data_IF_093013677231
#
_entry.id   IF_093013677231
#
_cell.length_a   1.000
_cell.length_b   1.000
_cell.length_c   1.000
_cell.angle_alpha   90.00
_cell.angle_beta   90.00
_cell.angle_gamma   90.00
#
_symmetry.space_group_name_H-M   'P 1'
#
loop_
_entity.id
_entity.type
_entity.pdbx_description
1 polymer ?
#
# COMPACT_ATOMS: atom_id res chain seq x y z
N UNK A 1 6.36 0.86 11.91
CA UNK A 1 7.46 0.75 10.65
C UNK A 1 6.70 2.34 10.11
N UNK A 2 8.20 2.93 9.43
CA UNK A 2 8.40 4.07 8.73
C UNK A 2 8.45 3.84 7.20
N UNK A 3 7.47 4.03 6.25
CA UNK A 3 7.82 3.59 4.86
C UNK A 3 8.37 5.20 4.47
N UNK A 4 9.16 5.22 3.26
CA UNK A 4 9.62 6.95 2.81
C UNK A 4 9.11 6.76 1.78
N UNK A 5 8.39 7.43 0.47
CA UNK A 5 7.98 7.40 -0.18
C UNK A 5 8.97 9.04 -1.59
N UNK A 6 9.15 8.72 -2.56
CA UNK A 6 9.79 10.13 -3.24
C UNK A 6 9.67 9.59 -4.56
N UNK A 7 9.04 11.01 -5.29
CA UNK A 7 9.03 10.89 -6.88
C UNK A 7 9.44 12.06 -7.41
N UNK A 8 9.94 12.78 -8.99
CA UNK A 8 9.77 13.81 -8.95
C UNK A 8 8.60 13.66 -10.24
N UNK A 9 8.22 15.07 -10.31
CA UNK A 9 7.25 15.65 -11.37
C UNK A 9 7.79 16.96 -12.56
N UNK A 10 7.76 16.15 -13.64
CA UNK A 10 8.39 17.52 -14.46
C UNK A 10 7.21 18.54 -14.76
N UNK A 11 7.03 19.63 -14.62
CA UNK A 11 5.93 20.89 -14.50
C UNK A 11 6.10 21.54 -15.50
N UNK A 12 5.51 22.40 -16.86
CA UNK A 12 6.05 24.08 -16.95
C UNK A 12 7.23 24.55 -15.95
N UNK A 13 6.90 24.67 -14.88
CA UNK A 13 7.58 25.44 -13.90
C UNK A 13 8.87 24.90 -13.48
N UNK A 14 9.20 23.63 -13.74
CA UNK A 14 10.42 23.06 -13.58
C UNK A 14 10.53 21.52 -12.68
N UNK A 15 11.42 21.12 -12.52
CA UNK A 15 11.16 19.51 -11.79
C UNK A 15 10.36 19.88 -10.31
N UNK A 16 9.57 19.41 -9.70
CA UNK A 16 9.34 19.38 -8.27
C UNK A 16 9.41 18.05 -7.64
N UNK A 17 10.38 17.88 -6.47
CA UNK A 17 10.84 16.88 -5.83
C UNK A 17 9.64 16.35 -4.31
N UNK A 18 8.62 15.63 -4.85
CA UNK A 18 8.08 15.18 -3.53
C UNK A 18 8.50 14.24 -2.89
N UNK A 19 8.50 13.96 -1.38
CA UNK A 19 8.63 13.47 -0.18
C UNK A 19 7.87 13.11 0.68
N UNK A 20 7.63 11.99 0.85
CA UNK A 20 6.26 11.42 1.94
C UNK A 20 7.08 10.34 2.80
N UNK A 21 6.37 10.73 4.16
CA UNK A 21 7.14 10.18 5.57
C UNK A 21 6.21 9.54 5.65
N UNK A 22 5.54 7.99 5.46
CA UNK A 22 4.17 7.44 6.68
C UNK A 22 4.65 6.39 6.99
N UNK A 23 4.03 6.97 8.19
CA UNK A 23 3.83 5.80 9.94
C UNK A 23 2.77 5.22 10.56
N UNK A 24 3.06 3.52 10.09
CA UNK A 24 1.78 3.55 10.67
C UNK A 24 1.65 3.31 12.18
N UNK A 25 0.74 3.67 13.12
CA UNK A 25 0.87 3.50 14.43
C UNK A 25 -0.51 2.36 14.69
N UNK A 26 -0.07 1.06 14.78
CA UNK A 26 -1.38 0.25 15.45
C UNK A 26 -1.77 0.60 16.90
N UNK A 27 -2.70 0.62 16.93
CA UNK A 27 -3.53 0.83 18.31
C UNK A 27 -3.09 -0.65 19.55
N UNK A 28 -3.20 -0.73 20.28
CA UNK A 28 -2.93 -1.78 21.18
C UNK A 28 -4.69 -2.26 20.85
N UNK A 29 -4.91 -4.09 20.58
CA UNK A 29 -6.23 -4.46 20.53
C UNK A 29 -6.81 -4.01 19.18
N UNK A 30 -7.96 -4.60 19.06
CA UNK A 30 -8.34 -4.55 17.85
C UNK A 30 -9.15 -3.07 17.12
N UNK A 31 -8.52 -1.89 18.16
CA UNK A 31 -8.99 -0.40 17.53
C UNK A 31 -8.15 0.14 16.47
N UNK A 32 -8.65 1.36 16.12
CA UNK A 32 -8.21 1.67 14.05
C UNK A 32 -6.83 1.89 14.89
N UNK A 33 -5.91 1.94 13.64
CA UNK A 33 -4.71 1.97 13.57
C UNK A 33 -4.72 3.53 13.06
N UNK A 34 -3.73 4.12 13.61
CA UNK A 34 -3.72 5.65 13.33
C UNK A 34 -2.09 5.54 11.89
N UNK A 35 -2.61 6.45 10.52
CA UNK A 35 -1.59 6.55 9.45
C UNK A 35 -1.16 7.70 9.62
N UNK A 36 0.13 8.38 9.66
CA UNK A 36 0.57 9.84 9.98
C UNK A 36 1.23 9.70 8.94
N UNK A 37 1.16 10.84 7.79
CA UNK A 37 1.68 11.24 6.80
C UNK A 37 2.58 12.63 6.86
N UNK A 38 3.51 12.63 6.71
CA UNK A 38 4.21 13.69 6.75
C UNK A 38 4.80 14.29 5.15
N UNK A 39 4.62 14.78 4.47
CA UNK A 39 4.89 15.13 3.12
C UNK A 39 5.79 16.84 3.30
N UNK A 40 6.19 17.01 1.54
CA UNK A 40 6.91 18.09 1.55
C UNK A 40 6.92 18.67 0.32
N UNK A 41 7.69 18.98 -0.31
CA UNK A 41 8.31 19.57 -1.88
C UNK A 41 9.49 20.31 -1.17
N UNK A 42 10.51 19.86 -1.89
CA UNK A 42 12.11 19.79 -1.60
C UNK A 42 11.84 20.89 -2.74
N UNK A 43 11.51 21.74 -4.06
CA UNK A 43 11.76 22.50 -4.66
C UNK A 43 11.12 23.75 -4.65
N UNK A 44 11.06 24.51 -4.39
CA UNK A 44 9.84 25.64 -4.10
C UNK A 44 9.19 25.55 -5.30
N UNK A 45 8.25 25.61 -5.27
CA UNK A 45 6.47 25.25 -6.19
C UNK A 45 5.64 26.28 -5.77
N UNK A 46 5.01 26.74 -6.94
CA UNK A 46 4.03 27.56 -7.23
C UNK A 46 2.69 26.94 -6.81
N UNK A 47 2.37 26.04 -6.97
CA UNK A 47 1.09 25.31 -6.69
C UNK A 47 1.30 24.09 -5.94
N UNK A 48 -0.14 24.10 -5.10
CA UNK A 48 0.04 22.47 -4.28
C UNK A 48 -0.05 21.18 -5.44
N UNK A 49 0.43 20.01 -4.90
CA UNK A 49 0.40 19.05 -5.89
C UNK A 49 -0.12 17.91 -4.65
N UNK A 50 -0.97 17.67 -5.96
CA UNK A 50 -1.81 16.07 -5.30
C UNK A 50 -1.17 14.59 -5.23
N UNK A 51 -1.04 14.06 -4.20
CA UNK A 51 -0.82 12.92 -4.06
C UNK A 51 -1.59 11.69 -3.70
N UNK A 52 -1.70 10.59 -4.03
CA UNK A 52 -2.59 9.70 -3.75
C UNK A 52 -1.77 8.90 -2.90
N UNK A 53 -2.43 7.83 -1.90
CA UNK A 53 -1.93 6.80 -1.09
C UNK A 53 -2.69 5.97 -1.05
N UNK A 54 -2.28 4.46 -1.36
CA UNK A 54 -3.18 3.64 -1.31
C UNK A 54 -3.14 2.62 -0.35
N UNK A 55 -4.34 3.04 0.55
CA UNK A 55 -4.33 2.24 2.00
C UNK A 55 -5.18 1.06 1.77
N UNK A 56 -4.48 -0.20 2.59
CA UNK A 56 -4.81 -1.33 2.59
C UNK A 56 -5.89 -1.27 4.22
N UNK A 57 -7.35 -1.35 4.00
CA UNK A 57 -8.10 -1.39 5.37
C UNK A 57 -9.48 -1.98 5.23
N UNK A 58 -9.81 -2.73 6.14
CA UNK A 58 -10.94 -3.07 6.50
C UNK A 58 -12.38 -2.00 6.26
N UNK A 59 -11.52 -0.68 7.16
CA UNK A 59 -12.79 0.21 7.15
C UNK A 59 -11.97 1.72 7.11
N UNK A 60 -12.23 2.71 6.82
CA UNK A 60 -11.39 3.83 6.94
C UNK A 60 -12.24 5.13 7.80
N UNK A 61 -11.87 5.63 8.70
CA UNK A 61 -12.41 6.93 8.86
C UNK A 61 -11.95 7.98 8.51
N UNK A 62 -12.83 9.18 8.11
CA UNK A 62 -12.27 10.36 7.59
C UNK A 62 -11.96 11.18 8.71
N UNK A 63 -10.74 11.65 8.43
CA UNK A 63 -9.71 12.71 9.56
C UNK A 63 -9.85 13.71 8.62
N UNK A 64 -9.73 15.11 8.88
CA UNK A 64 -10.20 16.33 8.16
C UNK A 64 -9.30 16.56 6.96
N UNK A 65 -7.90 15.25 7.29
CA UNK A 65 -6.50 15.59 6.43
C UNK A 65 -6.82 14.53 5.32
N UNK A 66 -7.28 14.45 4.25
CA UNK A 66 -7.45 13.78 2.90
C UNK A 66 -8.51 13.68 2.53
N UNK A 67 -9.14 13.54 1.22
CA UNK A 67 -10.91 12.69 0.84
C UNK A 67 -10.30 11.35 0.30
N UNK A 68 -11.13 10.49 0.77
CA UNK A 68 -11.14 8.99 -0.11
C UNK A 68 -11.51 9.26 -1.14
N UNK A 69 -10.82 9.18 -2.53
CA UNK A 69 -11.61 9.58 -3.82
C UNK A 69 -11.91 8.07 -4.48
N UNK A 70 -11.19 6.97 -4.07
CA UNK A 70 -11.70 5.82 -5.18
C UNK A 70 -11.74 4.37 -4.03
N UNK A 71 -12.38 3.75 -4.56
CA UNK A 71 -12.57 2.39 -3.46
C UNK A 71 -12.37 1.70 -4.64
N UNK A 72 -10.85 0.93 -4.67
CA UNK A 72 -9.94 -0.01 -5.85
C UNK A 72 -10.64 -1.53 -5.89
N UNK A 73 -10.91 -1.93 -4.23
CA UNK A 73 -11.25 -3.49 -3.98
C UNK A 73 -12.08 -3.21 -2.79
N UNK A 74 -12.59 -4.31 -1.79
CA UNK A 74 -13.45 -4.15 -0.78
C UNK A 74 -12.33 -3.83 0.60
N UNK A 75 -10.83 -3.77 0.21
CA UNK A 75 -10.05 -3.97 0.89
C UNK A 75 -9.15 -2.49 0.89
N UNK A 76 -8.92 -2.32 -0.09
CA UNK A 76 -8.26 -1.28 -0.87
C UNK A 76 -8.75 0.39 -1.25
N UNK A 77 -8.28 1.06 -0.75
CA UNK A 77 -8.95 2.35 -1.13
C UNK A 77 -7.50 3.59 -1.77
N UNK A 78 -8.25 4.12 -2.22
CA UNK A 78 -7.43 5.51 -2.68
C UNK A 78 -7.77 6.70 -1.92
N UNK A 79 -7.01 7.11 -1.32
CA UNK A 79 -6.96 8.35 -0.32
C UNK A 79 -5.96 9.83 -0.99
N UNK A 80 -6.45 10.55 -1.40
CA UNK A 80 -5.60 11.68 -1.92
C UNK A 80 -5.92 12.85 -1.10
N UNK A 81 -4.73 13.29 -1.16
CA UNK A 81 -4.29 14.24 -0.25
C UNK A 81 -3.76 15.53 -0.94
N UNK A 82 -3.58 16.87 -0.59
CA UNK A 82 -2.75 18.38 -1.29
C UNK A 82 -1.70 18.31 -0.29
N UNK A 83 -0.27 18.19 -1.11
CA UNK A 83 1.02 18.82 -0.64
C UNK A 83 0.98 20.25 -0.89
N UNK A 84 1.07 20.89 0.36
CA UNK A 84 1.78 22.23 -0.17
C UNK A 84 3.32 22.56 -0.65
N UNK A 85 3.29 23.78 -1.47
CA UNK A 85 4.39 23.90 -1.99
C UNK A 85 5.31 24.09 -1.50
N UNK A 86 5.42 23.96 -0.42
CA UNK A 86 6.86 24.87 0.87
C UNK A 86 8.09 23.59 0.74
N UNK A 87 9.30 23.69 1.36
CA UNK A 87 10.24 22.75 1.92
C UNK A 87 9.60 22.27 3.18
N UNK A 88 9.26 23.02 4.27
CA UNK A 88 8.53 22.61 5.08
C UNK A 88 8.01 21.22 5.38
N UNK A 89 7.90 20.31 6.40
CA UNK A 89 7.01 19.10 6.54
C UNK A 89 5.54 19.49 7.04
N UNK A 90 4.57 19.02 6.16
CA UNK A 90 3.41 19.38 6.57
C UNK A 90 3.25 18.17 7.42
N UNK A 91 2.02 18.00 8.36
CA UNK A 91 1.60 16.73 8.84
C UNK A 91 0.14 16.87 8.77
N UNK A 92 -0.66 15.28 8.11
CA UNK A 92 -1.44 14.95 8.44
C UNK A 92 -1.74 13.33 8.99
N UNK A 93 -3.19 13.37 9.02
CA UNK A 93 -2.77 11.40 9.90
C UNK A 93 -4.58 11.19 10.01
N UNK A 94 -4.77 9.88 9.31
CA UNK A 94 -5.57 9.19 8.92
C UNK A 94 -5.90 7.88 10.13
N UNK A 95 -7.04 7.51 10.06
CA UNK A 95 -8.05 6.69 10.92
C UNK A 95 -8.23 5.57 10.09
N UNK A 96 -7.51 4.58 10.66
CA UNK A 96 -7.85 3.08 9.64
C UNK A 96 -7.87 2.17 10.30
N UNK A 97 -9.21 0.94 10.12
CA UNK A 97 -9.12 -0.40 10.92
C UNK A 97 -8.54 -1.55 9.76
N UNK A 98 -7.15 -2.47 10.87
CA UNK A 98 -6.46 -2.72 9.45
C UNK A 98 -7.19 -4.28 9.63
N UNK A 99 -7.08 -4.91 8.15
CA UNK A 99 -7.21 -6.11 8.11
C UNK A 99 -6.43 -6.83 8.90
N UNK A 100 -7.59 -7.82 9.30
CA UNK A 100 -7.07 -9.60 10.47
C UNK A 100 -6.24 -9.82 9.55
N UNK A 101 -4.65 -9.65 10.43
CA UNK A 101 -3.30 -10.36 9.39
C UNK A 101 -2.48 -9.19 8.47
N UNK A 102 -3.02 -8.42 7.75
CA UNK A 102 -2.04 -7.85 7.14
C UNK A 102 -1.57 -7.15 7.92
N UNK A 103 0.33 -7.30 7.95
CA UNK A 103 0.96 -6.76 8.01
C UNK A 103 1.44 -5.19 7.95
N UNK A 104 0.74 -4.77 5.99
CA UNK A 104 0.90 -3.79 5.55
C UNK A 104 -0.43 -2.62 5.13
N UNK A 105 -0.43 -2.05 5.70
CA UNK A 105 -2.01 -0.90 5.57
C UNK A 105 -1.11 0.18 4.54
N UNK A 106 -0.31 0.98 4.51
CA UNK A 106 0.31 1.98 3.49
C UNK A 106 0.60 0.79 2.23
N UNK A 107 0.07 0.46 1.63
CA UNK A 107 1.02 0.13 -0.33
C UNK A 107 2.03 0.94 -0.85
N UNK A 108 1.06 2.09 -1.35
CA UNK A 108 2.46 2.87 -2.20
C UNK A 108 1.38 4.11 -2.40
N UNK A 109 2.63 4.85 -2.97
CA UNK A 109 1.99 6.59 -2.94
C UNK A 109 1.99 6.86 -4.64
N UNK A 110 1.10 7.51 -5.39
CA UNK A 110 1.07 7.98 -6.54
C UNK A 110 1.12 9.12 -6.59
N UNK A 111 1.98 9.72 -7.55
CA UNK A 111 2.04 11.62 -7.98
C UNK A 111 1.69 11.76 -8.92
N UNK A 112 0.55 12.69 -9.54
CA UNK A 112 0.22 12.45 -11.02
C UNK A 112 -0.55 11.08 -11.20
N UNK A 113 -0.99 9.95 -10.74
CA UNK A 113 -1.30 8.89 -11.26
C UNK A 113 0.14 7.55 -11.35
N UNK A 114 1.41 7.78 -11.21
CA UNK A 114 2.04 7.52 -11.22
C UNK A 114 2.81 7.59 -9.92
N UNK A 115 3.86 5.56 -9.70
CA UNK A 115 4.14 5.11 -8.21
C UNK A 115 5.13 5.67 -7.86
N UNK A 116 5.27 6.09 -6.58
CA UNK A 116 6.40 7.04 -6.30
C UNK A 116 7.43 5.69 -5.73
N UNK A 117 8.93 5.61 -5.64
CA UNK A 117 9.44 5.08 -5.09
C UNK A 117 9.60 5.12 -3.45
N UNK A 118 9.34 3.69 -3.27
CA UNK A 118 8.98 3.03 -2.00
C UNK A 118 10.41 2.77 -1.03
N UNK A 119 11.01 3.41 0.45
CA UNK A 119 11.79 2.45 0.90
C UNK A 119 11.23 2.25 2.78
N UNK A 120 11.29 1.74 3.01
CA UNK A 120 11.07 0.84 4.71
C UNK A 120 12.32 0.99 5.11
N UNK A 121 11.76 2.00 6.41
CA UNK A 121 13.05 2.18 7.47
C UNK A 121 12.57 1.00 8.30
N UNK A 122 13.15 0.05 8.65
CA UNK A 122 13.39 -0.57 9.92
C UNK A 122 13.99 -0.03 11.18
N UNK A 123 13.16 0.51 12.28
CA UNK A 123 13.97 0.95 12.75
C UNK A 123 14.81 -0.49 14.28
N UNK A 124 14.48 -1.35 14.15
CA UNK A 124 14.95 -2.09 14.84
C UNK A 124 16.36 -2.92 14.34
N UNK A 125 16.72 -2.51 13.33
CA UNK A 125 17.66 -2.90 12.46
C UNK A 125 18.91 -1.84 12.49
N UNK A 126 18.19 -0.44 12.65
CA UNK A 126 19.13 0.65 12.43
C UNK A 126 20.01 0.79 13.60
N UNK A 127 18.96 0.06 14.47
CA UNK A 127 19.69 0.30 16.65
C UNK A 127 20.14 -0.67 17.01
N UNK A 128 20.19 -1.67 16.08
CA UNK A 128 21.38 -3.43 15.79
C UNK A 128 22.23 -2.94 15.39
N UNK A 129 22.47 -2.47 14.10
CA UNK A 129 23.82 -1.99 13.64
C UNK A 129 24.11 -0.76 14.46
N UNK A 130 23.65 0.25 14.52
CA UNK A 130 24.44 1.23 15.07
C UNK A 130 24.23 0.78 16.37
N UNK A 131 24.33 -0.26 16.82
CA UNK A 131 25.00 -0.47 18.70
C UNK A 131 26.04 -1.49 18.78
N UNK A 132 25.97 -2.41 17.37
CA UNK A 132 27.05 -3.07 17.13
C UNK A 132 28.21 -2.19 16.78
N UNK A 133 27.93 -0.97 15.75
CA UNK A 133 29.31 0.10 15.86
C UNK A 133 29.86 0.66 16.67
N UNK A 134 29.00 1.41 17.49
CA UNK A 134 29.08 1.69 18.82
C UNK A 134 30.09 0.39 19.39
N UNK A 135 29.74 -0.79 19.62
CA UNK A 135 30.41 -1.74 20.35
C UNK A 135 31.92 -2.39 19.92
N UNK A 136 31.71 -2.38 18.65
CA UNK A 136 32.99 -2.22 17.66
C UNK A 136 33.97 -0.75 18.10
N UNK A 137 33.49 0.50 17.95
CA UNK A 137 34.24 1.26 17.94
C UNK A 137 34.71 1.23 19.57
N UNK A 138 34.09 1.48 20.73
CA UNK A 138 34.47 1.00 22.06
C UNK A 138 35.54 -0.10 22.06
N UNK A 139 35.79 -1.50 21.61
CA UNK A 139 36.53 -2.65 21.59
C UNK A 139 37.61 -2.16 20.90
N UNK A 140 37.52 -1.08 19.68
CA UNK A 140 38.64 -0.82 18.95
C UNK A 140 39.95 0.51 19.90
N UNK A 141 38.96 1.06 20.34
CA UNK A 141 39.38 2.04 21.40
C UNK A 141 39.85 1.41 22.91
N UNK A 142 39.36 0.52 23.28
CA UNK A 142 40.00 -0.56 23.97
C UNK A 142 41.05 -1.21 24.05
N UNK A 143 41.36 -1.56 22.94
CA UNK A 143 42.79 -2.08 22.53
C UNK A 143 43.91 -1.18 21.93
N UNK A 144 42.93 -0.17 21.55
CA UNK A 144 44.61 1.08 21.42
C UNK A 144 44.89 1.96 23.25
N UNK A 145 44.03 1.47 23.97
CA UNK A 145 44.12 2.20 25.25
C UNK A 145 44.80 1.44 25.57
N UNK A 146 44.62 -0.03 25.82
CA UNK A 146 46.27 -1.18 26.19
C UNK A 146 46.99 -1.18 25.35
N UNK A 147 47.33 -0.95 24.50
CA UNK A 147 48.34 -0.87 23.67
C UNK A 147 49.46 0.93 24.24
N UNK A 148 48.51 1.46 24.85
CA UNK A 148 49.48 3.04 24.88
C UNK A 148 49.45 3.01 26.61
N UNK A 149 49.01 1.90 27.91
CA UNK A 149 48.91 2.09 29.04
C UNK A 149 50.32 0.79 29.41
N UNK A 150 51.02 0.46 28.35
CA UNK A 150 52.18 -0.73 28.95
C UNK A 150 53.81 0.90 28.80
N UNK A 151 53.48 1.76 28.26
CA UNK A 151 54.73 2.54 27.99
C UNK A 151 54.31 4.40 28.85
N UNK A 152 54.59 3.87 30.12
CA UNK A 152 54.77 4.98 31.48
C UNK A 152 54.96 4.29 32.56
N UNK A 153 56.55 4.31 32.85
CA UNK A 153 57.10 4.36 34.18
C UNK A 153 57.33 6.20 34.62
N UNK A 154 56.93 6.49 35.41
CA UNK A 154 57.12 7.68 36.19
C UNK A 154 56.61 8.22 37.95
N UNK A 155 57.36 7.64 38.58
CA UNK A 155 57.39 8.35 40.05
C UNK A 155 55.94 8.92 40.49
N UNK A 156 56.40 8.47 42.06
CA UNK A 156 55.21 8.83 43.35
C UNK A 156 55.37 10.30 43.60
N UNK A 157 54.81 11.52 43.99
CA UNK A 157 54.61 11.58 45.55
C UNK A 157 53.36 12.89 45.75
N UNK A 158 53.31 13.45 46.97
CA UNK A 158 52.15 12.72 47.61
C UNK A 158 50.80 13.92 47.74
N UNK A 159 49.18 14.13 47.98
CA UNK A 159 48.48 14.60 48.83
C UNK A 159 48.63 15.66 49.37
N UNK A 160 47.55 16.34 49.90
CA UNK A 160 46.62 16.49 50.69
C UNK A 160 45.15 17.12 50.01
N UNK A 161 43.50 16.00 49.95
CA UNK A 161 43.24 16.19 51.41
C UNK A 161 42.06 17.51 51.39
N UNK A 162 40.97 17.49 51.12
CA UNK A 162 39.75 18.03 51.90
C UNK A 162 38.60 17.24 51.46
N UNK A 163 37.96 16.54 52.63
CA UNK A 163 36.21 16.11 52.32
C UNK A 163 35.49 17.17 52.61
N UNK A 164 33.78 17.30 52.98
CA UNK A 164 33.17 18.06 51.76
C UNK A 164 31.96 18.65 52.95
N UNK A 165 30.61 18.88 52.33
CA UNK A 165 29.45 19.61 52.66
C UNK A 165 29.40 21.24 52.77
N UNK A 166 28.33 21.13 52.03
CA UNK A 166 27.09 21.25 52.24
C UNK A 166 25.97 21.62 51.60
N UNK A 167 24.73 21.27 52.38
CA UNK A 167 23.56 21.07 51.26
C UNK A 167 22.66 22.81 51.52
N UNK A 168 22.04 23.52 50.81
CA UNK A 168 21.21 24.27 51.60
C UNK A 168 19.88 24.82 50.70
N UNK A 169 18.95 24.80 51.35
CA UNK A 169 17.69 24.76 50.70
C UNK A 169 16.76 26.14 50.65
N UNK A 170 16.67 26.52 49.04
CA UNK A 170 15.84 27.88 49.14
C UNK A 170 14.49 27.87 48.16
N UNK A 171 13.27 27.71 49.00
CA UNK A 171 12.15 27.83 48.31
C UNK A 171 11.89 29.57 47.63
N UNK A 172 12.09 30.05 46.52
CA UNK A 172 11.53 31.35 46.47
C UNK A 172 10.24 31.11 45.17
N UNK A 173 8.77 31.82 45.61
CA UNK A 173 7.72 31.44 45.31
C UNK A 173 7.64 32.27 44.43
N UNK A 174 7.25 32.91 43.19
CA UNK A 174 6.79 33.88 41.86
C UNK A 174 5.51 33.13 40.68
N UNK A 175 4.73 33.68 41.14
CA UNK A 175 3.74 34.34 40.09
C UNK A 175 3.77 33.34 38.94
N UNK A 176 2.29 32.70 38.82
CA UNK A 176 0.97 32.71 37.78
C UNK A 176 0.72 33.28 35.95
N UNK A 177 0.84 32.55 35.34
CA UNK A 177 -0.16 32.96 33.99
C UNK A 177 -0.76 31.89 33.57
N UNK A 178 -2.36 32.03 33.89
CA UNK A 178 -2.97 31.57 33.47
C UNK A 178 -3.48 30.85 31.65
N UNK A 179 -3.10 29.20 30.86
CA UNK A 179 -4.14 29.68 30.55
C UNK A 179 -5.13 29.56 29.35
N UNK A 180 -4.92 30.66 28.53
CA UNK A 180 -6.35 30.61 27.57
C UNK A 180 -7.57 29.74 27.46
N UNK A 181 -8.31 29.66 28.00
CA UNK A 181 -9.66 28.36 27.37
C UNK A 181 -9.94 28.47 26.46
N UNK A 182 -9.46 27.16 25.70
CA UNK A 182 -9.78 26.80 24.31
C UNK A 182 -11.18 25.86 24.28
N UNK A 183 -12.41 26.70 24.22
CA UNK A 183 -13.88 26.49 24.33
C UNK A 183 -13.73 24.93 23.45
N UNK A 184 -13.76 23.82 24.23
CA UNK A 184 -13.87 22.85 23.51
C UNK A 184 -15.98 22.81 22.44
N UNK A 185 -15.52 23.03 21.24
CA UNK A 185 -16.07 22.82 20.59
C UNK A 185 -17.22 20.80 20.12
N UNK A 186 -18.15 20.99 21.04
CA UNK A 186 -18.76 19.65 20.77
C UNK A 186 -18.60 19.01 19.49
N UNK A 187 -17.73 18.03 19.50
CA UNK A 187 -18.16 17.11 17.72
C UNK A 187 -19.37 16.00 17.96
N UNK A 188 -19.94 16.54 17.03
CA UNK A 188 -20.90 15.80 16.66
C UNK A 188 -20.35 14.53 16.09
N UNK A 189 -21.09 13.41 16.45
CA UNK A 189 -20.40 12.03 16.19
C UNK A 189 -20.71 11.58 15.01
N UNK A 190 -19.15 12.14 14.59
CA UNK A 190 -19.05 11.42 13.08
C UNK A 190 -19.93 9.52 12.61
N UNK A 191 -20.21 9.50 11.79
CA UNK A 191 -20.85 8.56 11.49
C UNK A 191 -19.19 7.77 10.50
N UNK A 192 -19.72 6.43 11.55
CA UNK A 192 -18.09 5.58 10.70
C UNK A 192 -18.94 5.30 9.73
N UNK A 193 -17.85 5.14 8.71
CA UNK A 193 -18.18 4.61 7.14
C UNK A 193 -18.51 2.80 7.46
N UNK A 194 -19.13 2.41 7.09
CA UNK A 194 -19.69 0.73 7.45
C UNK A 194 -18.07 0.08 7.32
N UNK A 195 -17.79 -0.84 8.06
CA UNK A 195 -16.54 -1.52 8.06
C UNK A 195 -16.92 -2.69 7.12
N UNK A 196 -16.65 -2.74 5.86
CA UNK A 196 -16.66 -3.94 4.81
C UNK A 196 -14.76 -4.96 4.94
N UNK A 197 -14.83 -5.51 6.37
CA UNK A 197 -14.22 -6.59 6.49
C UNK A 197 -14.89 -7.72 6.11
N UNK A 198 -16.07 -7.68 5.22
CA UNK A 198 -17.16 -8.75 4.47
C UNK A 198 -16.50 -8.15 3.06
N UNK A 199 -16.68 -9.42 2.24
CA UNK A 199 -16.67 -8.93 0.54
C UNK A 199 -18.57 -8.59 0.70
N UNK A 200 -18.85 -7.11 -0.01
CA UNK A 200 -20.19 -6.67 0.04
C UNK A 200 -21.09 -8.15 -0.83
N UNK A 201 -22.05 -8.21 -0.33
CA UNK A 201 -22.57 -9.17 -0.40
C UNK A 201 -22.77 -8.70 -1.91
N UNK A 202 -22.58 -10.00 -2.93
CA UNK A 202 -22.91 -9.70 -4.37
C UNK A 202 -24.81 -9.77 -4.87
N UNK A 203 -25.01 -8.62 -4.51
CA UNK A 203 -26.28 -8.00 -4.94
C UNK A 203 -26.39 -7.80 -6.55
N UNK A 204 -27.73 -7.73 -6.93
CA UNK A 204 -27.51 -7.51 -8.52
C UNK A 204 -27.08 -6.26 -8.91
N UNK A 205 -27.47 -5.01 -8.14
CA UNK A 205 -27.05 -3.86 -8.23
C UNK A 205 -25.13 -3.82 -8.35
N UNK A 206 -24.02 -4.60 -7.67
CA UNK A 206 -22.91 -4.36 -8.00
C UNK A 206 -22.38 -5.17 -9.34
N UNK A 207 -22.83 -5.61 -9.60
CA UNK A 207 -22.12 -5.45 -11.31
C UNK A 207 -22.20 -4.11 -12.04
N UNK A 208 -23.81 -3.79 -12.24
CA UNK A 208 -24.14 -2.80 -12.72
C UNK A 208 -22.97 -1.41 -12.28
N UNK A 209 -23.11 -1.14 -10.84
CA UNK A 209 -22.61 -0.04 -10.18
C UNK A 209 -20.32 -0.65 -10.78
N UNK A 210 -19.96 -1.74 -11.02
CA UNK A 210 -18.60 -1.36 -11.46
C UNK A 210 -18.87 -1.33 -12.71
N UNK A 211 -19.50 -1.46 -13.29
CA UNK A 211 -19.77 -1.26 -15.32
C UNK A 211 -20.29 -0.01 -15.37
N UNK A 212 -20.66 1.14 -14.85
CA UNK A 212 -21.15 2.26 -14.74
C UNK A 212 -19.60 3.24 -14.77
N UNK A 213 -19.11 2.72 -14.09
CA UNK A 213 -18.06 4.01 -13.78
C UNK A 213 -16.55 3.63 -14.13
N UNK A 214 -16.89 2.58 -15.39
CA UNK A 214 -16.04 2.28 -16.66
C UNK A 214 -15.36 3.73 -17.60
N UNK A 215 -14.36 3.99 -17.87
CA UNK A 215 -13.87 5.07 -18.33
C UNK A 215 -14.20 4.80 -20.22
N UNK A 216 -14.98 5.61 -21.00
CA UNK A 216 -14.80 5.76 -21.75
C UNK A 216 -13.24 6.20 -22.70
N UNK A 217 -12.27 5.97 -22.50
CA UNK A 217 -10.71 6.16 -22.56
C UNK A 217 -9.95 5.42 -23.83
N UNK A 218 -10.60 4.48 -24.09
CA UNK A 218 -10.34 3.25 -25.50
C UNK A 218 -9.58 2.49 -24.67
N UNK A 219 -9.42 2.17 -23.21
CA UNK A 219 -8.32 1.12 -22.63
C UNK A 219 -9.08 -0.43 -22.71
N UNK A 220 -8.80 -1.44 -22.47
CA UNK A 220 -9.20 -2.40 -22.07
C UNK A 220 -9.59 -2.40 -20.49
N UNK A 221 -10.72 -2.83 -20.05
CA UNK A 221 -10.62 -3.08 -18.33
C UNK A 221 -11.34 -4.83 -18.14
N UNK A 222 -10.68 -5.08 -16.74
CA UNK A 222 -10.76 -6.22 -16.15
C UNK A 222 -12.42 -5.65 -14.98
N UNK A 223 -13.31 -6.43 -14.83
CA UNK A 223 -14.35 -6.28 -13.59
C UNK A 223 -14.88 -7.54 -13.28
N UNK A 224 -14.62 -7.85 -11.93
CA UNK A 224 -14.76 -9.27 -11.20
C UNK A 224 -15.54 -8.79 -9.83
N UNK A 225 -17.10 -8.35 -9.89
CA UNK A 225 -18.25 -8.46 -9.15
C UNK A 225 -17.86 -9.16 -8.09
N UNK A 226 -17.51 -10.56 -8.09
CA UNK A 226 -17.00 -11.16 -6.58
C UNK A 226 -15.56 -10.21 -6.07
N UNK A 227 -14.69 -10.00 -6.46
CA UNK A 227 -14.06 -9.37 -5.48
C UNK A 227 -14.33 -7.54 -5.82
N UNK A 228 -15.30 -7.05 -5.91
CA UNK A 228 -15.24 -6.05 -6.16
C UNK A 228 -14.13 -5.25 -6.88
N UNK A 229 -13.74 -5.80 -8.31
CA UNK A 229 -12.65 -5.29 -8.82
C UNK A 229 -12.71 -4.82 -10.32
N UNK A 230 -12.54 -3.87 -10.16
CA UNK A 230 -12.07 -3.01 -11.55
C UNK A 230 -11.06 -2.72 -11.37
N UNK A 231 -10.13 -2.68 -12.77
CA UNK A 231 -8.86 -2.58 -13.37
C UNK A 231 -8.52 -2.34 -14.81
N UNK A 232 -7.69 -1.90 -14.96
CA UNK A 232 -6.95 -1.57 -16.32
C UNK A 232 -6.03 -2.70 -16.73
N UNK A 233 -6.42 -3.38 -18.11
CA UNK A 233 -5.58 -4.36 -18.55
C UNK A 233 -4.90 -3.36 -19.54
N UNK A 234 -3.30 -4.29 -19.16
CA UNK A 234 -2.17 -4.08 -19.58
C UNK A 234 -1.65 -4.75 -20.18
N UNK A 235 -0.23 -4.26 -21.59
CA UNK A 235 0.18 -5.28 -22.37
C UNK A 235 1.75 -5.35 -21.17
N UNK A 236 1.65 -7.32 -21.46
CA UNK A 236 3.14 -7.25 -20.33
C UNK A 236 2.72 -7.54 -19.14
N UNK A 237 3.60 -8.42 -18.42
CA UNK A 237 3.52 -8.59 -17.12
C UNK A 237 4.91 -8.27 -16.31
N UNK A 238 5.88 -8.13 -16.82
CA UNK A 238 7.04 -7.30 -16.31
C UNK A 238 6.47 -6.61 -14.76
N UNK A 239 6.92 -6.29 -13.65
CA UNK A 239 6.58 -5.56 -12.48
C UNK A 239 6.39 -4.03 -12.99
N UNK A 240 7.15 -3.46 -13.93
CA UNK A 240 6.29 -2.01 -13.75
C UNK A 240 4.82 -1.99 -14.99
N UNK A 241 4.47 -3.35 -15.35
CA UNK A 241 3.81 -2.88 -16.06
C UNK A 241 1.85 -3.17 -14.87
N UNK A 242 2.58 -4.88 -14.42
CA UNK A 242 2.01 -4.88 -13.30
C UNK A 242 1.36 -4.15 -12.31
N UNK A 243 2.88 -3.23 -12.02
CA UNK A 243 2.06 -1.53 -11.41
C UNK A 243 0.41 -0.51 -11.96
N UNK A 244 0.98 -1.00 -13.02
CA UNK A 244 -0.24 -0.24 -13.69
C UNK A 244 -1.51 -1.04 -13.61
N UNK A 245 -1.60 -1.84 -13.47
CA UNK A 245 -3.15 -2.87 -13.47
C UNK A 245 -3.11 -3.92 -13.64
N UNK A 246 -3.60 -4.93 -14.63
CA UNK A 246 -3.66 -6.21 -14.58
C UNK A 246 -3.37 -6.72 -15.84
N UNK A 247 -1.47 -7.15 -16.21
CA UNK A 247 -0.99 -7.72 -16.44
C UNK A 247 -1.74 -8.49 -17.92
N UNK A 248 -1.69 -8.67 -19.56
CA UNK A 248 -2.39 -9.48 -20.20
C UNK A 248 -0.53 -10.12 -20.68
N UNK A 249 -0.31 -11.83 -20.46
CA UNK A 249 0.27 -12.44 -21.04
C UNK A 249 0.18 -12.44 -22.33
N UNK A 250 1.22 -11.53 -22.99
CA UNK A 250 1.38 -11.05 -24.51
C UNK A 250 1.74 -12.33 -25.71
N UNK A 251 1.89 -13.60 -24.95
CA UNK A 251 1.95 -15.17 -25.91
C UNK A 251 0.78 -15.43 -25.69
N UNK A 252 0.00 -15.79 -24.95
CA UNK A 252 -1.36 -15.89 -24.76
C UNK A 252 -2.93 -15.52 -25.88
N UNK A 253 -3.82 -15.74 -25.92
CA UNK A 253 -5.10 -14.99 -26.48
C UNK A 253 -4.93 -13.65 -26.31
N UNK A 254 -5.02 -12.54 -27.45
CA UNK A 254 -5.55 -10.99 -26.86
C UNK A 254 -6.80 -10.81 -26.72
N UNK A 255 -6.69 -9.99 -25.72
CA UNK A 255 -8.35 -9.54 -24.90
C UNK A 255 -9.02 -9.24 -26.18
N UNK A 256 -10.57 -9.59 -26.29
CA UNK A 256 -11.05 -9.74 -27.26
C UNK A 256 -11.19 -10.36 -28.43
N UNK A 257 -10.23 -11.84 -28.06
CA UNK A 257 -10.32 -12.61 -28.94
C UNK A 257 -10.74 -14.11 -28.73
N UNK A 258 -11.27 -14.86 -29.59
CA UNK A 258 -11.81 -16.34 -29.32
C UNK A 258 -9.92 -16.99 -28.93
N UNK A 259 -9.96 -17.89 -27.79
CA UNK A 259 -8.92 -18.44 -27.25
C UNK A 259 -8.68 -18.83 -25.75
N UNK A 260 -7.73 -18.66 -25.03
CA UNK A 260 -7.70 -18.53 -23.62
C UNK A 260 -6.49 -17.02 -23.59
N UNK A 261 -7.37 -16.04 -22.98
CA UNK A 261 -6.80 -15.17 -22.47
C UNK A 261 -6.22 -14.91 -21.20
N UNK A 262 -4.61 -15.05 -21.21
CA UNK A 262 -3.89 -15.05 -19.67
C UNK A 262 -3.52 -13.72 -19.26
N UNK A 263 -4.35 -13.43 -17.67
CA UNK A 263 -3.96 -12.32 -16.85
C UNK A 263 -3.45 -12.45 -15.91
N UNK A 264 -2.46 -11.81 -15.97
CA UNK A 264 -1.68 -11.62 -14.47
C UNK A 264 -2.02 -10.64 -13.64
N UNK A 265 -1.78 -10.76 -12.26
CA UNK A 265 -2.21 -9.75 -11.43
C UNK A 265 -1.28 -9.74 -10.30
N UNK A 266 -0.51 -9.38 -9.44
CA UNK A 266 0.20 -9.03 -8.36
C UNK A 266 -0.84 -9.77 -7.08
N UNK A 267 -0.75 -10.54 -6.19
CA UNK A 267 -1.51 -10.71 -4.65
C UNK A 267 -1.67 -9.86 -3.95
N UNK A 268 0.07 -9.61 -3.61
CA UNK A 268 0.33 -8.51 -2.31
C UNK A 268 0.96 -7.31 -2.58
N UNK A 269 1.67 -7.67 -3.52
CA UNK A 269 2.19 -6.21 -4.11
C UNK A 269 1.37 -5.35 -4.97
N UNK A 270 1.67 -3.89 -5.05
CA UNK A 270 0.90 -3.07 -5.43
C UNK A 270 0.62 -3.51 -7.36
N UNK A 271 -0.73 -3.01 -7.51
CA UNK A 271 -2.09 -2.56 -6.63
C UNK A 271 -2.37 -3.85 -6.57
N UNK A 272 -2.07 -5.18 -6.11
CA UNK A 272 -2.75 -6.33 -5.66
C UNK A 272 -3.99 -6.73 -6.26
N UNK A 273 -4.60 -6.97 -7.39
CA UNK A 273 -6.05 -6.87 -7.73
C UNK A 273 -6.03 -8.40 -7.21
N UNK A 274 -5.58 -8.90 -7.22
CA UNK A 274 -5.73 -10.79 -7.02
C UNK A 274 -5.36 -11.00 -5.69
N UNK A 275 -5.27 -10.59 -4.64
CA UNK A 275 -4.77 -10.17 -3.07
C UNK A 275 -5.98 -11.50 -2.57
N UNK A 276 -7.19 -11.39 -3.37
CA UNK A 276 -8.63 -12.04 -2.95
C UNK A 276 -8.76 -13.00 -4.45
N UNK A 277 -7.62 -13.36 -4.64
CA UNK A 277 -8.68 -14.58 -5.91
C UNK A 277 -8.66 -15.76 -5.10
N UNK A 278 -8.75 -16.28 -3.67
CA UNK A 278 -9.16 -17.42 -3.49
C UNK A 278 -10.37 -17.42 -2.91
N UNK A 279 -11.18 -16.02 -3.13
CA UNK A 279 -12.82 -15.91 -3.07
C UNK A 279 -13.32 -15.87 -3.94
N UNK A 280 -12.91 -16.42 -4.93
CA UNK A 280 -13.65 -16.57 -5.94
C UNK A 280 -14.46 -18.03 -6.12
N UNK A 281 -16.16 -18.27 -6.42
CA UNK A 281 -16.39 -19.22 -6.32
C UNK A 281 -16.93 -19.89 -8.08
N UNK A 282 -16.80 -21.41 -8.31
CA UNK A 282 -17.70 -21.32 -9.61
C UNK A 282 -19.17 -20.76 -10.01
N UNK A 283 -19.32 -20.49 -10.80
CA UNK A 283 -19.94 -19.87 -11.41
C UNK A 283 -20.12 -18.30 -11.39
N UNK A 284 -18.89 -17.83 -10.85
CA UNK A 284 -19.20 -15.99 -10.75
C UNK A 284 -18.42 -15.61 -11.91
N UNK A 285 -18.81 -14.20 -12.39
CA UNK A 285 -18.93 -13.61 -13.56
C UNK A 285 -17.68 -13.02 -13.18
N UNK A 286 -16.68 -13.47 -14.35
CA UNK A 286 -15.61 -12.29 -14.96
C UNK A 286 -15.53 -11.75 -16.21
N UNK A 287 -15.56 -10.19 -16.04
CA UNK A 287 -15.87 -9.62 -17.56
C UNK A 287 -14.72 -8.90 -17.83
N UNK A 288 -14.71 -9.02 -19.60
CA UNK A 288 -13.58 -7.89 -19.81
C UNK A 288 -14.41 -7.29 -21.22
N UNK A 289 -14.13 -5.79 -21.07
CA UNK A 289 -14.42 -4.53 -21.54
C UNK A 289 -13.00 -4.48 -22.88
N UNK A 290 -13.59 -4.85 -23.90
CA UNK A 290 -12.91 -4.45 -24.73
C UNK A 290 -13.42 -3.42 -26.13
N UNK A 291 -12.75 -2.22 -26.52
CA UNK A 291 -13.32 -1.78 -27.27
C UNK A 291 -15.00 -1.16 -26.87
N UNK A 292 -16.25 -1.27 -27.39
CA UNK A 292 -17.91 -1.15 -26.89
C UNK A 292 -18.47 -2.84 -26.71
N UNK A 293 -17.20 -3.99 -26.84
CA UNK A 293 -17.68 -5.05 -26.39
C UNK A 293 -17.70 -5.53 -25.27
N UNK A 294 -18.52 -5.94 -24.45
CA UNK A 294 -18.66 -6.64 -22.76
C UNK A 294 -18.06 -8.14 -23.10
N UNK A 295 -17.47 -8.93 -22.73
CA UNK A 295 -17.32 -10.32 -22.64
C UNK A 295 -17.71 -10.76 -21.30
N UNK A 296 -18.63 -11.26 -20.93
CA UNK A 296 -18.47 -12.52 -19.87
C UNK A 296 -18.14 -13.73 -19.80
N UNK A 297 -17.58 -13.65 -18.98
CA UNK A 297 -16.98 -15.45 -18.94
C UNK A 297 -17.43 -15.80 -17.24
N UNK A 298 -17.68 -16.98 -16.91
CA UNK A 298 -18.20 -18.08 -15.94
C UNK A 298 -17.21 -18.62 -15.44
N UNK A 299 -16.57 -18.66 -13.90
CA UNK A 299 -15.57 -19.76 -13.30
C UNK A 299 -16.33 -20.91 -13.46
N UNK A 300 -15.15 -21.52 -13.80
CA UNK A 300 -15.20 -23.39 -13.73
C UNK A 300 -14.99 -23.96 -12.90
N UNK A 301 -15.16 -24.71 -12.41
CA UNK A 301 -14.91 -25.52 -11.63
C UNK A 301 -13.65 -26.95 -11.99
N UNK A 302 -12.48 -27.11 -11.22
CA UNK A 302 -11.37 -28.05 -11.23
C UNK A 302 -12.08 -29.57 -11.34
N UNK A 303 -11.00 -29.88 -11.79
CA UNK A 303 -11.32 -31.92 -11.32
C UNK A 303 -11.76 -32.10 -9.99
N UNK A 304 -11.32 -31.39 -9.12
CA UNK A 304 -11.43 -31.10 -7.51
C UNK A 304 -12.59 -30.36 -7.20
N UNK A 305 -13.50 -29.99 -8.27
CA UNK A 305 -14.95 -29.37 -7.72
C UNK A 305 -14.36 -27.84 -7.29
N UNK A 306 -13.33 -27.53 -7.38
CA UNK A 306 -13.00 -25.95 -7.10
C UNK A 306 -12.48 -25.23 -7.58
N UNK A 307 -12.81 -23.85 -7.73
CA UNK A 307 -12.86 -22.88 -8.58
C UNK A 307 -11.67 -21.96 -8.80
N UNK A 308 -10.38 -23.06 -8.29
CA UNK A 308 -9.43 -22.34 -8.88
C UNK A 308 -8.38 -24.03 -8.70
N UNK A 309 -7.47 -23.69 -9.43
CA UNK A 309 -5.92 -24.68 -9.13
C UNK A 309 -4.79 -24.26 -8.11
N UNK A 310 -3.78 -24.39 -7.56
CA UNK A 310 -2.47 -24.01 -6.83
C UNK A 310 -1.48 -24.95 -7.75
N UNK A 311 -0.84 -24.26 -8.35
CA UNK A 311 0.54 -24.61 -9.54
C UNK A 311 1.84 -24.32 -9.29
N UNK A 312 2.71 -25.04 -9.88
CA UNK A 312 4.08 -24.39 -9.74
C UNK A 312 4.29 -23.54 -10.17
N UNK A 313 5.22 -22.20 -10.46
CA UNK A 313 5.79 -21.40 -10.99
C UNK A 313 5.96 -21.35 -12.53
N UNK A 314 6.30 -22.49 -12.72
CA UNK A 314 6.77 -23.09 -14.03
C UNK A 314 5.80 -24.00 -14.94
N UNK A 315 4.65 -24.11 -14.34
CA UNK A 315 3.72 -25.12 -15.17
C UNK A 315 3.22 -23.69 -15.78
N UNK A 316 3.39 -23.56 -17.11
CA UNK A 316 2.78 -22.88 -18.19
C UNK A 316 1.49 -23.16 -18.36
N UNK A 317 1.25 -24.20 -18.66
CA UNK A 317 0.39 -25.51 -19.36
C UNK A 317 -0.94 -24.56 -19.13
N UNK A 318 -1.04 -23.96 -18.25
CA UNK A 318 -2.23 -23.28 -17.83
C UNK A 318 -2.89 -22.26 -18.55
N UNK A 319 -1.51 -21.85 -19.15
CA UNK A 319 -2.36 -20.74 -20.63
C UNK A 319 -2.50 -21.33 -21.59
N UNK A 320 -2.19 -22.28 -22.09
CA UNK A 320 -2.86 -23.30 -23.07
C UNK A 320 -4.31 -23.10 -23.53
N UNK A 321 -4.69 -23.33 -24.62
CA UNK A 321 -5.96 -23.79 -25.09
C UNK A 321 -6.71 -24.63 -24.43
N UNK A 322 -7.75 -23.90 -23.75
CA UNK A 322 -8.57 -25.29 -22.73
C UNK A 322 -9.91 -26.14 -23.44
N UNK A 323 -9.66 -26.09 -24.76
CA UNK A 323 -10.80 -26.47 -25.85
C UNK A 323 -11.96 -25.76 -25.82
N UNK A 324 -12.39 -24.50 -24.93
CA UNK A 324 -12.56 -23.55 -25.17
C UNK A 324 -12.61 -21.92 -24.98
N UNK A 325 -13.04 -21.43 -25.24
CA UNK A 325 -13.18 -19.94 -24.98
C UNK A 325 -12.73 -19.62 -23.50
N UNK A 326 -12.10 -18.92 -23.19
CA UNK A 326 -11.80 -18.82 -21.52
C UNK A 326 -10.86 -17.38 -21.54
N UNK A 327 -10.76 -16.83 -20.06
CA UNK A 327 -9.60 -16.08 -19.45
C UNK A 327 -9.33 -17.14 -17.89
N UNK A 328 -7.93 -16.70 -18.01
CA UNK A 328 -7.12 -17.61 -17.28
C UNK A 328 -6.49 -16.44 -15.85
N UNK A 329 -6.64 -16.53 -15.09
CA UNK A 329 -6.69 -15.38 -14.20
C UNK A 329 -5.06 -16.09 -13.01
N UNK A 330 -4.08 -15.28 -13.34
CA UNK A 330 -3.15 -16.33 -12.35
C UNK A 330 -2.30 -14.98 -11.45
N UNK A 331 -2.13 -15.51 -10.01
CA UNK A 331 -1.61 -14.60 -8.78
C UNK A 331 -0.49 -15.66 -8.39
N UNK A 332 0.55 -15.03 -7.88
CA UNK A 332 1.50 -15.74 -6.44
C UNK A 332 0.76 -16.13 -5.19
N UNK A 333 0.69 -17.50 -4.38
CA UNK A 333 0.51 -17.89 -3.30
C UNK A 333 1.62 -18.80 -2.58
N UNK A 334 1.28 -19.01 -1.56
CA UNK A 334 0.56 -18.16 -0.61
C UNK A 334 0.93 -16.64 -0.51
N UNK A 335 0.21 -16.26 0.53
CA UNK A 335 -0.17 -14.84 0.64
C UNK A 335 1.33 -14.31 1.37
N UNK A 336 1.87 -13.68 0.41
CA UNK A 336 3.37 -13.47 1.06
C UNK A 336 4.61 -13.66 0.99
N UNK A 337 4.40 -14.74 -0.35
CA UNK A 337 5.17 -15.55 -0.92
C UNK A 337 4.96 -15.49 -2.16
N UNK A 338 6.15 -16.60 -3.15
CA UNK A 338 5.97 -16.64 -5.05
C UNK A 338 6.02 -17.81 -5.17
N UNK A 339 5.92 -18.53 -4.60
CA UNK A 339 6.22 -20.34 -3.99
C UNK A 339 5.53 -21.11 -5.03
N UNK A 340 4.42 -20.52 -5.27
CA UNK A 340 3.43 -21.23 -6.16
C UNK A 340 2.47 -19.85 -6.75
N UNK A 341 1.69 -20.08 -7.69
CA UNK A 341 0.54 -20.04 -8.48
C UNK A 341 -0.77 -20.04 -7.98
N UNK A 342 -2.11 -19.37 -8.30
CA UNK A 342 -3.43 -19.80 -7.53
C UNK A 342 -3.79 -19.10 -9.18
N UNK A 343 -4.64 -20.24 -9.65
CA UNK A 343 -5.42 -19.88 -11.12
C UNK A 343 -6.45 -20.41 -11.20
N UNK A 344 -7.26 -19.22 -11.87
CA UNK A 344 -8.87 -19.54 -11.89
C UNK A 344 -9.06 -19.22 -13.37
N UNK A 345 -9.71 -20.64 -13.89
CA UNK A 345 -10.18 -20.34 -15.78
C UNK A 345 -12.00 -19.99 -15.29
N UNK A 346 -12.29 -19.36 -16.10
CA UNK A 346 -13.63 -18.63 -16.27
C UNK A 346 -13.85 -18.88 -18.23
N UNK A 347 -14.92 -19.28 -18.38
CA UNK A 347 -15.14 -20.49 -20.03
C UNK A 347 -16.33 -18.65 -20.58
N UNK A 348 -15.85 -18.45 -21.77
CA UNK A 348 -17.01 -17.51 -22.06
C UNK A 348 -18.29 -18.09 -22.00
N UNK A 349 -19.57 -16.96 -21.82
CA UNK A 349 -21.26 -17.39 -21.64
C UNK A 349 -21.82 -16.28 -22.75
N UNK A 350 -20.73 -15.31 -23.05
CA UNK A 350 -21.34 -14.45 -24.01
C UNK A 350 -20.69 -13.41 -24.45
N UNK A 351 -21.17 -12.31 -25.49
CA UNK A 351 -20.56 -11.24 -25.62
C UNK A 351 -21.46 -10.22 -26.03
N UNK A 352 -21.87 -9.29 -25.73
CA UNK A 352 -22.52 -8.12 -25.69
C UNK A 352 -22.13 -7.11 -25.81
N UNK A 353 -22.94 -5.65 -26.54
CA UNK A 353 -22.28 -4.10 -26.40
C UNK A 353 -22.15 -4.09 -25.03
N UNK A 354 -21.57 -3.04 -24.71
CA UNK A 354 -21.73 -2.38 -23.34
C UNK A 354 -22.12 -0.75 -23.47
N UNK A 355 -23.02 -0.71 -22.75
CA UNK A 355 -23.88 0.88 -22.68
C UNK A 355 -23.26 1.52 -21.67
N UNK A 356 -22.52 2.87 -22.39
CA UNK A 356 -21.61 3.61 -22.05
C UNK A 356 -22.43 5.04 -21.90
N UNK A 357 -22.96 5.42 -20.26
CA UNK A 357 -23.19 6.89 -20.27
C UNK A 357 -22.21 7.70 -20.74
N UNK A 358 -22.59 9.08 -21.81
CA UNK A 358 -21.84 9.81 -22.19
C UNK A 358 -21.66 11.12 -21.49
#
# INVERSE_FOLDING_TARGET
MMKRFSASLLDPAGTRHVELRVRTRASRGSGPSVITIRSRVRTEATESTTVALHLRADAMRSLPSGSVTAQLTPSLHEVSFTVAPTGEWSSSSIAVTRSRGDKRIVTHALLAGRAMTSTTVNRKVYVSVSTMAAMLLLLIGSIAVSRTANDTTVLAEPTPTTLPLSVDTTVESSTSVAPTTSTAQARAPFAALAARSEFPAMTDTTEAELLADIPNDGKNWLVVPRLHLRMQIVSGISDDRLALGVGWYRKSQKPGLLGNIGLAGHRTTFPAPFYFLDKMQTSDSVLLIVGDAMYRYTVKANSKNEPYDIVQPDNTRVLSYLGYNSVTLTTCTPIGTANQRLIVHAKLASRSPIDRKN
#
